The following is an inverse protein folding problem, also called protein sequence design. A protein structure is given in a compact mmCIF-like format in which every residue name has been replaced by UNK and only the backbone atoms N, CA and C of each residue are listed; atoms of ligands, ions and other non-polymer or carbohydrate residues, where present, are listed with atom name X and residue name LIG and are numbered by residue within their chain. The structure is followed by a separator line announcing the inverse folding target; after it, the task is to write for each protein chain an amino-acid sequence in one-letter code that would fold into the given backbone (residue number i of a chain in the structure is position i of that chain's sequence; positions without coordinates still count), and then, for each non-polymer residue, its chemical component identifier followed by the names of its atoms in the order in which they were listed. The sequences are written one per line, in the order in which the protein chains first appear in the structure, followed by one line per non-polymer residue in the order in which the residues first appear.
data_IF_572151086241
#
_entry.id   IF_572151086241
#
_cell.length_a   1.000
_cell.length_b   1.000
_cell.length_c   1.000
_cell.angle_alpha   90.00
_cell.angle_beta   90.00
_cell.angle_gamma   90.00
#
_symmetry.space_group_name_H-M   'P 1'
#
loop_
_entity.id
_entity.type
_entity.pdbx_description
1 polymer ?
#
# COMPACT_ATOMS: atom_id res chain seq x y z
N UNK A 1 12.94 14.92 1.71
CA UNK A 1 14.29 14.15 1.92
C UNK A 1 14.84 12.87 1.58
N UNK A 2 14.21 12.29 2.26
CA UNK A 2 15.14 10.73 1.94
C UNK A 2 14.28 10.28 0.59
N UNK A 3 13.40 10.73 -0.33
CA UNK A 3 12.71 10.24 -1.85
C UNK A 3 14.25 10.97 -2.75
N UNK A 4 14.84 12.05 -2.16
CA UNK A 4 15.62 12.51 -3.28
C UNK A 4 16.88 12.32 -2.82
N UNK A 5 17.42 11.90 -1.70
CA UNK A 5 18.52 11.93 -1.36
C UNK A 5 19.23 10.28 -1.13
N UNK A 6 17.91 9.11 -1.12
CA UNK A 6 17.64 7.66 -0.60
C UNK A 6 18.99 7.31 0.65
N UNK A 7 19.61 8.25 1.56
CA UNK A 7 19.91 7.54 2.50
C UNK A 7 20.73 9.06 2.62
N UNK A 8 20.49 9.26 4.44
CA UNK A 8 20.52 10.58 4.96
C UNK A 8 21.08 10.38 6.91
N UNK A 9 21.94 10.81 7.06
CA UNK A 9 22.32 10.91 8.54
C UNK A 9 20.98 11.30 9.41
N UNK A 10 21.00 10.29 10.60
CA UNK A 10 20.18 10.85 11.69
C UNK A 10 20.27 12.02 12.01
N UNK A 11 21.60 12.62 12.38
CA UNK A 11 21.96 13.99 12.41
C UNK A 11 21.82 14.64 11.91
N UNK A 12 21.75 14.92 11.03
CA UNK A 12 21.51 15.89 9.43
C UNK A 12 20.07 15.75 9.57
N UNK A 13 19.42 14.68 9.76
CA UNK A 13 17.45 14.80 9.86
C UNK A 13 17.37 15.54 10.88
N UNK A 14 17.85 15.49 11.89
CA UNK A 14 17.42 16.09 13.34
C UNK A 14 17.23 17.44 12.83
N UNK A 15 18.54 18.18 12.43
CA UNK A 15 19.21 19.34 12.26
C UNK A 15 18.28 20.05 11.39
N UNK A 16 17.82 19.26 10.16
CA UNK A 16 17.02 19.85 9.11
C UNK A 16 15.59 20.35 9.54
N UNK A 17 15.27 19.33 10.22
CA UNK A 17 13.51 19.38 10.82
C UNK A 17 13.52 20.05 12.20
N UNK A 18 14.45 20.61 12.77
CA UNK A 18 14.64 21.78 13.93
C UNK A 18 13.79 20.78 15.21
N UNK A 19 14.34 19.89 15.06
CA UNK A 19 13.98 18.58 16.18
C UNK A 19 14.92 17.71 17.27
N UNK A 20 14.86 17.46 18.41
CA UNK A 20 15.42 16.17 18.61
C UNK A 20 16.51 15.20 17.94
N UNK A 21 17.37 14.35 18.34
CA UNK A 21 17.90 13.31 17.59
C UNK A 21 17.35 12.21 18.74
N UNK A 22 16.60 12.12 19.66
CA UNK A 22 15.29 11.55 20.09
C UNK A 22 14.64 11.26 19.33
N UNK A 23 13.80 12.22 19.08
CA UNK A 23 12.04 12.54 18.60
C UNK A 23 12.65 12.26 17.24
N UNK A 24 13.64 12.21 16.54
CA UNK A 24 14.05 11.65 15.13
C UNK A 24 13.91 10.35 15.64
N UNK A 25 15.02 9.52 16.31
CA UNK A 25 14.91 8.41 16.32
C UNK A 25 13.78 7.73 16.42
N UNK A 26 12.81 7.98 17.11
CA UNK A 26 11.38 7.45 17.42
C UNK A 26 10.61 7.33 16.30
N UNK A 27 10.42 8.58 15.40
CA UNK A 27 9.95 8.62 14.28
C UNK A 27 10.54 7.62 13.13
N UNK A 28 11.73 7.85 13.27
CA UNK A 28 12.68 6.63 12.53
C UNK A 28 11.97 4.91 12.89
N UNK A 29 12.08 4.72 13.91
CA UNK A 29 11.55 3.45 14.45
C UNK A 29 10.46 3.19 13.91
N UNK A 30 9.42 4.31 14.11
CA UNK A 30 7.66 3.95 13.18
C UNK A 30 7.95 3.77 12.09
N UNK A 31 8.91 4.30 10.88
CA UNK A 31 9.17 4.48 9.52
C UNK A 31 9.87 3.09 9.31
N UNK A 32 10.57 2.21 10.57
CA UNK A 32 11.23 0.78 10.16
C UNK A 32 10.46 -0.10 10.35
N UNK A 33 9.77 0.13 11.27
CA UNK A 33 8.74 -0.80 11.28
C UNK A 33 7.85 -0.99 10.52
N UNK A 34 7.56 -0.04 9.63
CA UNK A 34 6.31 -0.22 8.48
C UNK A 34 7.35 -0.45 7.32
N UNK A 35 8.53 -1.18 7.47
CA UNK A 35 9.59 -0.91 6.29
C UNK A 35 9.44 -0.29 5.17
N UNK A 36 9.44 1.29 5.56
CA UNK A 36 9.64 2.82 4.31
C UNK A 36 11.34 2.27 4.47
N UNK A 37 11.58 2.26 5.70
CA UNK A 37 13.32 2.73 5.62
C UNK A 37 13.97 1.71 6.65
N UNK A 38 14.94 1.44 6.01
CA UNK A 38 16.18 0.71 6.83
C UNK A 38 17.12 1.73 7.82
N UNK A 39 17.49 1.47 8.86
CA UNK A 39 18.39 2.17 9.60
C UNK A 39 19.98 1.41 9.66
N UNK A 40 20.63 2.12 9.28
CA UNK A 40 22.40 1.26 8.87
C UNK A 40 22.75 2.61 9.29
N UNK A 41 23.75 1.91 10.25
CA UNK A 41 25.40 2.55 11.17
C UNK A 41 25.04 3.75 10.73
N UNK A 42 23.76 4.41 11.81
CA UNK A 42 23.37 6.05 12.06
C UNK A 42 22.81 6.74 10.90
N UNK A 43 22.19 6.03 9.47
CA UNK A 43 21.81 6.54 8.62
C UNK A 43 20.54 5.72 8.55
N UNK A 44 19.28 6.99 7.84
CA UNK A 44 18.08 6.44 7.43
C UNK A 44 18.57 6.08 6.05
N UNK A 45 17.78 4.78 5.31
CA UNK A 45 17.81 4.97 3.84
C UNK A 45 16.75 3.92 3.52
N UNK A 46 16.35 4.83 2.82
CA UNK A 46 15.22 4.44 1.89
C UNK A 46 15.08 3.11 1.84
N UNK A 47 14.14 1.78 1.42
CA UNK A 47 13.81 0.95 1.09
C UNK A 47 13.66 1.07 -0.19
N UNK A 48 14.14 0.21 -1.06
CA UNK A 48 13.92 -0.27 -2.70
C UNK A 48 12.42 0.64 -3.21
N UNK A 49 12.74 1.49 -4.14
CA UNK A 49 11.42 1.59 -4.57
C UNK A 49 10.54 0.52 -5.67
N UNK A 50 11.58 -0.62 -5.33
CA UNK A 50 11.01 -1.71 -5.84
C UNK A 50 10.25 -2.45 -4.81
N UNK A 51 10.12 -2.23 -3.95
CA UNK A 51 9.21 -2.54 -2.41
C UNK A 51 8.21 -2.12 -2.79
N UNK A 52 7.30 -2.72 -2.07
CA UNK A 52 6.20 -2.04 -2.10
C UNK A 52 6.01 -0.87 -0.49
N UNK A 53 6.80 -0.74 0.13
CA UNK A 53 6.94 0.27 1.68
C UNK A 53 7.89 1.43 0.80
N UNK A 54 9.04 1.35 0.14
CA UNK A 54 9.64 2.46 -0.46
C UNK A 54 8.37 2.76 -1.73
N UNK A 55 7.31 1.98 -2.45
CA UNK A 55 6.26 2.46 -2.86
C UNK A 55 5.33 3.67 -2.33
N UNK A 56 5.58 3.13 -0.74
CA UNK A 56 3.66 4.01 -0.39
C UNK A 56 5.11 5.02 -0.05
N UNK A 57 6.21 5.23 0.89
CA UNK A 57 6.80 6.38 1.03
C UNK A 57 6.76 7.37 -0.30
N UNK A 58 6.77 6.99 -1.57
CA UNK A 58 6.76 7.88 -3.15
C UNK A 58 5.77 8.62 -3.17
N UNK A 59 5.50 10.29 -3.14
CA UNK A 59 4.36 10.63 -3.28
C UNK A 59 3.54 10.68 -2.12
N UNK A 60 3.44 10.31 -1.05
CA UNK A 60 2.24 9.67 -0.17
C UNK A 60 1.76 10.64 0.11
N UNK A 61 1.46 11.81 0.14
CA UNK A 61 0.80 12.93 0.56
C UNK A 61 0.04 12.96 -0.72
N UNK A 62 0.02 12.92 -2.42
CA UNK A 62 -0.63 12.72 -3.17
C UNK A 62 -1.64 11.49 -2.91
N UNK A 63 -1.08 10.37 -2.93
CA UNK A 63 -1.82 8.99 -2.75
C UNK A 63 -2.73 9.23 -1.64
N UNK A 64 -2.66 9.26 -0.38
CA UNK A 64 -3.05 9.87 0.95
C UNK A 64 -4.61 10.16 0.67
N UNK A 65 -4.32 11.78 -0.34
CA UNK A 65 -5.65 12.48 -1.00
C UNK A 65 -6.43 11.57 -1.56
N UNK A 66 -5.56 10.57 -2.69
CA UNK A 66 -6.40 9.79 -3.60
C UNK A 66 -7.51 8.77 -2.87
N UNK A 67 -6.58 8.48 -1.71
CA UNK A 67 -7.36 7.11 -0.70
C UNK A 67 -8.58 8.25 0.38
N UNK A 68 -8.22 9.06 0.44
CA UNK A 68 -9.54 9.61 1.31
C UNK A 68 -10.28 9.96 0.27
N UNK A 69 -9.85 10.44 -0.69
CA UNK A 69 -11.25 10.36 -1.76
C UNK A 69 -12.38 9.75 -2.24
N UNK A 70 -11.15 8.17 -2.53
CA UNK A 70 -12.32 7.11 -2.51
C UNK A 70 -12.74 6.69 -1.61
N UNK A 71 -12.86 7.06 -0.13
CA UNK A 71 -13.50 6.57 0.56
C UNK A 71 -14.68 7.01 0.85
N UNK A 72 -14.83 8.03 0.11
CA UNK A 72 -16.17 8.53 -0.18
C UNK A 72 -16.98 7.88 -0.90
N UNK A 73 -17.09 7.03 -1.41
CA UNK A 73 -17.37 6.11 -2.54
C UNK A 73 -18.39 4.71 -1.47
N UNK A 74 -17.79 4.43 -0.36
CA UNK A 74 -17.94 3.12 0.57
C UNK A 74 -18.95 3.49 1.52
N UNK A 75 -19.30 2.59 1.43
CA UNK A 75 -20.68 2.65 2.72
C UNK A 75 -20.02 1.53 3.82
N UNK A 76 -20.82 1.29 5.18
CA UNK A 76 -20.71 0.77 5.90
C UNK A 76 -21.82 -0.42 5.42
N UNK A 77 -21.30 -1.21 5.83
CA UNK A 77 -21.56 -3.28 5.29
C UNK A 77 -21.15 -3.34 3.90
N UNK A 78 -20.28 -2.62 3.15
CA UNK A 78 -19.92 -2.94 1.58
C UNK A 78 -18.94 -3.99 1.62
N UNK A 79 -19.07 -4.81 1.03
CA UNK A 79 -17.92 -5.80 0.32
C UNK A 79 -17.41 -5.16 -0.79
N UNK A 80 -16.20 -4.97 -0.55
CA UNK A 80 -15.06 -4.09 -1.49
C UNK A 80 -13.99 -5.23 -1.85
N UNK A 81 -13.52 -4.97 -3.21
CA UNK A 81 -12.45 -5.57 -3.66
C UNK A 81 -10.95 -4.72 -3.79
N UNK A 82 -9.87 -4.61 -3.26
CA UNK A 82 -8.82 -4.15 -3.41
C UNK A 82 -8.02 -5.08 -4.23
N UNK A 83 -7.11 -4.31 -4.93
CA UNK A 83 -6.06 -4.87 -6.03
C UNK A 83 -4.73 -4.59 -5.08
N UNK A 84 -3.95 -4.77 -5.67
CA UNK A 84 -2.70 -4.13 -4.94
C UNK A 84 -2.29 -2.74 -5.37
N UNK A 85 -1.11 -2.44 -4.77
CA UNK A 85 -0.17 -1.44 -4.89
C UNK A 85 0.18 -0.46 -3.79
N UNK A 86 0.50 1.00 -3.88
CA UNK A 86 0.68 1.35 -2.98
C UNK A 86 -0.41 2.08 -2.62
N UNK A 87 -1.29 2.81 -3.49
CA UNK A 87 -2.41 3.94 -3.65
C UNK A 87 -3.33 2.92 -2.64
N UNK A 88 -3.96 1.30 -3.16
CA UNK A 88 -4.42 0.41 -2.35
C UNK A 88 -4.28 0.02 -1.41
N UNK A 89 -3.08 -0.01 -0.91
CA UNK A 89 -2.84 -0.19 0.69
C UNK A 89 -3.00 1.00 1.45
N UNK A 90 -3.11 2.68 1.46
CA UNK A 90 -3.07 3.09 1.82
C UNK A 90 -5.19 3.97 1.99
N UNK A 91 -5.45 3.24 0.62
CA UNK A 91 -7.03 3.41 0.56
C UNK A 91 -7.50 2.41 1.62
N UNK A 92 -7.02 1.04 1.68
CA UNK A 92 -7.44 -0.22 2.48
C UNK A 92 -6.92 0.58 4.34
N UNK A 93 -6.11 1.06 4.57
CA UNK A 93 -5.43 1.53 5.83
C UNK A 93 -6.84 2.71 6.39
N UNK A 94 -6.97 3.16 5.48
CA UNK A 94 -8.03 4.88 5.73
C UNK A 94 -9.34 4.23 6.16
N UNK A 95 -9.99 3.33 5.17
CA UNK A 95 -11.33 2.64 5.20
C UNK A 95 -11.41 1.74 6.47
N UNK A 96 -10.35 1.29 6.62
CA UNK A 96 -10.08 0.03 8.04
C UNK A 96 -10.37 1.15 9.51
N UNK A 97 -10.00 2.88 9.73
CA UNK A 97 -9.73 3.70 10.18
C UNK A 97 -11.60 4.72 10.46
N UNK A 98 -11.94 4.15 9.25
CA UNK A 98 -13.23 5.69 8.91
C UNK A 98 -14.58 4.54 9.25
N UNK A 99 -14.42 3.34 8.43
CA UNK A 99 -15.63 2.26 8.70
C UNK A 99 -15.16 1.16 9.98
N UNK A 100 -16.38 0.48 10.31
CA UNK A 100 -16.33 -0.84 11.16
C UNK A 100 -16.58 -1.81 10.68
N UNK A 101 -17.60 -2.13 9.59
CA UNK A 101 -18.20 -3.69 9.19
C UNK A 101 -18.30 -3.37 7.73
N UNK A 102 -16.75 -3.76 6.96
CA UNK A 102 -16.28 -3.85 6.24
C UNK A 102 -16.01 -5.39 5.82
N UNK A 103 -16.50 -5.77 4.42
CA UNK A 103 -15.34 -7.21 3.77
C UNK A 103 -14.55 -6.25 2.63
N UNK A 104 -13.46 -6.96 3.08
CA UNK A 104 -12.13 -6.42 2.51
C UNK A 104 -11.70 -7.79 1.64
N UNK A 105 -11.66 -7.74 0.22
CA UNK A 105 -11.50 -8.73 -0.99
C UNK A 105 -10.17 -8.21 -1.38
N UNK A 106 -8.76 -9.01 -1.24
CA UNK A 106 -7.96 -8.37 -1.82
C UNK A 106 -6.45 -9.75 -2.36
N UNK A 107 -6.02 -9.71 -3.55
CA UNK A 107 -4.70 -10.27 -3.89
C UNK A 107 -3.60 -9.99 -3.16
N UNK A 108 -3.80 -9.02 -1.97
CA UNK A 108 -2.29 -8.78 -2.22
C UNK A 108 -2.29 -9.13 -0.40
N UNK A 109 -1.19 -9.63 -0.28
CA UNK A 109 -0.86 -10.65 1.01
C UNK A 109 -0.09 -9.23 1.64
N UNK A 110 0.17 -7.72 0.99
CA UNK A 110 1.26 -6.78 1.97
C UNK A 110 -0.20 -6.19 2.37
N UNK A 111 -1.29 -5.83 1.66
CA UNK A 111 -2.36 -5.08 2.03
C UNK A 111 -3.13 -5.96 3.15
N UNK A 112 -3.34 -7.08 3.33
CA UNK A 112 -3.83 -8.09 4.13
C UNK A 112 -3.40 -7.73 5.47
N UNK A 113 -2.16 -7.87 5.43
CA UNK A 113 -0.94 -7.97 6.82
C UNK A 113 -0.76 -6.48 7.20
N UNK A 114 -0.40 -5.37 6.02
CA UNK A 114 -0.92 -3.96 6.49
C UNK A 114 -2.13 -3.69 7.37
N UNK A 115 -2.92 -4.04 7.04
CA UNK A 115 -4.12 -3.85 7.99
C UNK A 115 -4.46 -4.67 8.81
N UNK A 116 -3.67 -5.53 9.09
CA UNK A 116 -4.43 -6.70 10.01
C UNK A 116 -4.06 -6.08 11.85
N UNK A 117 -4.82 -6.68 12.69
CA UNK A 117 -5.26 -6.27 13.75
C UNK A 117 -6.01 -4.67 13.91
N UNK A 118 -6.34 -4.15 12.90
CA UNK A 118 -7.15 -3.27 13.12
C UNK A 118 -8.72 -3.84 13.10
N UNK A 119 -9.86 -3.46 14.41
CA UNK A 119 -10.66 -4.73 14.03
C UNK A 119 -12.11 -3.90 13.87
N UNK A 120 -12.84 -5.07 13.22
CA UNK A 120 -14.00 -4.88 12.48
C UNK A 120 -14.02 -5.07 11.11
N UNK A 121 -13.49 -5.79 10.37
CA UNK A 121 -13.81 -5.78 8.98
C UNK A 121 -12.93 -7.36 8.90
N UNK A 122 -13.89 -7.77 7.91
CA UNK A 122 -13.28 -9.10 7.20
C UNK A 122 -12.62 -8.75 6.15
N UNK A 123 -10.97 -9.66 6.39
CA UNK A 123 -10.56 -9.71 5.61
C UNK A 123 -10.30 -11.06 4.34
N UNK A 124 -10.66 -11.26 3.22
CA UNK A 124 -10.33 -12.02 2.14
C UNK A 124 -9.60 -12.19 1.23
N UNK A 125 -7.87 -12.93 1.55
CA UNK A 125 -7.11 -13.23 0.75
C UNK A 125 -7.44 -13.99 -0.36
N UNK A 126 -7.49 -13.39 -1.84
CA UNK A 126 -7.04 -14.56 -2.77
C UNK A 126 -6.05 -15.27 -2.94
N UNK A 127 -5.88 -16.60 -3.07
CA UNK A 127 -5.28 -18.04 -3.23
C UNK A 127 -4.64 -17.36 -4.76
N UNK A 128 -3.31 -18.12 -5.08
CA UNK A 128 -2.56 -17.31 -6.49
C UNK A 128 -1.26 -17.92 -6.42
N UNK A 129 -0.37 -17.65 -7.39
CA UNK A 129 0.67 -17.55 -7.52
C UNK A 129 1.58 -16.35 -6.82
N UNK A 130 2.04 -16.51 -5.66
CA UNK A 130 2.84 -15.98 -5.09
C UNK A 130 4.24 -15.08 -5.34
N UNK A 131 3.89 -13.41 -5.88
CA UNK A 131 5.22 -13.16 -6.62
C UNK A 131 5.66 -11.62 -4.88
N UNK A 132 7.15 -12.41 -4.49
CA UNK A 132 7.61 -11.96 -3.25
C UNK A 132 7.44 -10.66 -3.66
N UNK A 133 8.47 -9.70 -4.49
CA UNK A 133 8.65 -8.75 -4.07
C UNK A 133 7.44 -7.41 -4.49
N UNK A 134 6.68 -8.11 -4.79
CA UNK A 134 5.09 -7.15 -4.41
C UNK A 134 4.36 -7.78 -3.34
N UNK A 135 4.46 -8.90 -3.21
CA UNK A 135 3.61 -9.36 -1.96
C UNK A 135 2.38 -9.59 -2.36
N UNK A 136 2.19 -10.05 -3.94
CA UNK A 136 0.53 -10.20 -4.44
C UNK A 136 0.57 -11.42 -5.02
N UNK A 137 -0.25 -12.30 -5.10
CA UNK A 137 -0.59 -13.48 -5.92
C UNK A 137 -1.89 -12.72 -6.99
N UNK A 138 -1.42 -13.56 -7.98
CA UNK A 138 -1.40 -13.79 -9.81
C UNK A 138 -1.95 -15.04 -10.23
N UNK A 139 -2.05 -14.65 -11.41
CA UNK A 139 -2.23 -16.33 -12.01
C UNK A 139 -3.94 -16.77 -11.87
N UNK A 140 -4.15 -17.68 -13.15
CA UNK A 140 -5.49 -18.01 -13.00
C UNK A 140 -6.43 -18.39 -11.95
N UNK A 141 -5.96 -18.92 -11.03
CA UNK A 141 -6.31 -19.09 -9.37
C UNK A 141 -7.44 -17.70 -8.91
N UNK A 142 -6.54 -16.61 -9.20
CA UNK A 142 -6.80 -15.29 -8.71
C UNK A 142 -8.14 -14.76 -9.24
N UNK A 143 -8.77 -15.45 -10.55
CA UNK A 143 -9.40 -14.76 -11.38
C UNK A 143 -10.54 -15.64 -11.11
N UNK A 144 -10.73 -16.82 -11.05
CA UNK A 144 -11.14 -17.70 -10.78
C UNK A 144 -11.96 -18.10 -9.29
N UNK A 145 -10.87 -17.32 -8.26
CA UNK A 145 -11.77 -17.05 -6.90
C UNK A 145 -12.43 -15.48 -7.20
N UNK A 146 -11.97 -14.76 -7.79
CA UNK A 146 -12.67 -13.41 -7.93
C UNK A 146 -14.46 -13.54 -8.70
N UNK A 147 -14.46 -14.30 -9.31
CA UNK A 147 -15.43 -14.57 -10.00
C UNK A 147 -16.90 -15.10 -8.77
N UNK A 148 -16.26 -15.93 -8.11
CA UNK A 148 -17.01 -16.35 -6.59
C UNK A 148 -17.59 -14.97 -5.73
N UNK A 149 -17.42 -13.78 -6.21
CA UNK A 149 -17.49 -12.97 -5.16
C UNK A 149 -18.48 -11.50 -6.21
N UNK A 150 -19.29 -11.08 -5.32
CA UNK A 150 -20.64 -10.13 -5.72
C UNK A 150 -19.78 -8.74 -4.97
N UNK A 151 -19.09 -7.91 -5.43
CA UNK A 151 -18.71 -6.73 -4.55
C UNK A 151 -19.63 -5.30 -4.90
N UNK A 152 -19.47 -4.27 -4.33
CA UNK A 152 -20.27 -2.73 -4.40
C UNK A 152 -18.94 -2.19 -5.12
N UNK A 153 -17.47 -2.10 -4.94
CA UNK A 153 -16.65 -1.36 -5.28
C UNK A 153 -15.42 -2.69 -5.70
N UNK A 154 -15.03 -2.18 -6.69
CA UNK A 154 -13.44 -2.65 -7.14
C UNK A 154 -12.69 -1.79 -6.94
N UNK A 155 -11.66 -1.76 -6.60
CA UNK A 155 -10.73 -0.48 -6.37
C UNK A 155 -9.12 -1.13 -6.98
N UNK A 156 -8.93 -0.45 -8.49
CA UNK A 156 -7.68 -1.09 -8.59
C UNK A 156 -6.68 -0.31 -8.99
N UNK A 157 -5.31 -0.66 -8.75
CA UNK A 157 -4.02 0.39 -8.85
C UNK A 157 -3.45 0.18 -10.41
N UNK A 158 -3.26 1.21 -10.83
CA UNK A 158 -2.52 1.37 -12.21
C UNK A 158 -1.21 2.08 -12.19
N UNK A 159 -0.32 1.60 -13.05
CA UNK A 159 1.49 2.14 -12.83
C UNK A 159 1.59 3.27 -14.24
N UNK A 160 0.38 3.03 -15.14
CA UNK A 160 0.13 4.11 -15.89
C UNK A 160 -1.39 4.91 -16.82
N UNK A 161 -1.14 5.69 -17.55
CA UNK A 161 -2.57 6.20 -18.52
C UNK A 161 -1.97 6.96 -19.54
N UNK A 162 -2.53 6.39 -20.43
CA UNK A 162 -2.66 6.83 -21.75
C UNK A 162 -3.68 7.11 -22.53
N UNK A 163 -3.93 8.56 -22.94
CA UNK A 163 -5.68 8.54 -23.72
C UNK A 163 -6.01 7.77 -24.53
N UNK A 164 -5.12 6.81 -25.53
CA UNK A 164 -5.50 6.22 -26.02
C UNK A 164 -5.68 4.91 -26.39
N UNK A 165 -4.78 4.28 -25.19
CA UNK A 165 -4.58 2.89 -24.96
C UNK A 165 -5.27 2.69 -23.41
N UNK A 166 -5.91 3.83 -22.78
CA UNK A 166 -6.22 3.65 -21.17
C UNK A 166 -4.90 3.42 -19.90
N UNK A 167 -5.98 2.42 -19.09
CA UNK A 167 -4.53 2.41 -18.27
C UNK A 167 -3.96 1.27 -18.31
N UNK A 168 -2.88 1.21 -17.40
CA UNK A 168 -1.70 -0.01 -18.13
C UNK A 168 -0.74 -0.34 -16.63
N UNK A 169 -0.36 -2.01 -16.54
CA UNK A 169 0.47 -2.17 -15.49
C UNK A 169 1.83 -2.59 -16.48
N UNK A 170 3.11 -2.49 -14.99
CA UNK A 170 4.35 -3.44 -16.28
C UNK A 170 4.01 -4.70 -15.57
N UNK A 171 3.91 -5.01 -14.72
CA UNK A 171 3.31 -6.31 -14.89
C UNK A 171 2.29 -7.30 -15.62
N UNK A 172 2.81 -8.19 -16.47
CA UNK A 172 1.99 -8.65 -17.45
C UNK A 172 0.65 -9.54 -16.36
N UNK A 173 1.24 -10.48 -15.71
CA UNK A 173 0.45 -11.46 -14.41
C UNK A 173 -0.41 -10.19 -13.33
N UNK A 174 -0.22 -9.15 -13.22
CA UNK A 174 -0.66 -8.79 -12.39
C UNK A 174 -1.74 -7.74 -13.48
N UNK A 175 -1.34 -7.35 -14.44
CA UNK A 175 -2.62 -6.73 -15.82
C UNK A 175 -3.67 -7.86 -15.92
N UNK A 176 -3.30 -9.35 -16.14
CA UNK A 176 -4.48 -9.96 -16.05
C UNK A 176 -5.10 -10.64 -14.84
N UNK A 177 -4.92 -10.22 -13.61
CA UNK A 177 -5.69 -10.63 -12.79
C UNK A 177 -6.68 -9.37 -12.45
N UNK A 178 -6.27 -8.46 -12.59
CA UNK A 178 -7.61 -7.62 -13.15
C UNK A 178 -8.17 -6.91 -14.66
#
# INVERSE_FOLDING_TARGET
LLTSEKRIEVSQLAEYLGVSQVTIRKDLDALEAKGIIKREHGHAVLCSTDDINGRIAYHYEEKKKIALKATELVNEGDTIMIESGSCCALLADTLTQLHKDLTIITNSAFIAEYIRGKSNFQIILLGGIYQQDSQVMVGPMVQECVSNFFVDYFFIGTDGYDSRIGFSNRDQMRAQAV
#
